data_IF_451616893339
#
_entry.id   IF_451616893339
#
_cell.length_a   1.000
_cell.length_b   1.000
_cell.length_c   1.000
_cell.angle_alpha   90.00
_cell.angle_beta   90.00
_cell.angle_gamma   90.00
#
_symmetry.space_group_name_H-M   'P 1'
#
loop_
_entity.id
_entity.type
_entity.pdbx_description
1 polymer ?
#
# COMPACT_ATOMS: atom_id res chain seq x y z
N UNK A 1 -6.24 -22.16 1.40
CA UNK A 1 -6.24 -20.59 0.73
C UNK A 1 -5.54 -20.76 -0.64
N UNK A 2 -6.28 -20.18 -1.76
CA UNK A 2 -6.78 -20.14 -2.89
C UNK A 2 -5.51 -19.28 -4.00
N UNK A 3 -4.43 -18.63 -2.98
CA UNK A 3 -3.03 -18.09 -3.53
C UNK A 3 -3.64 -17.33 -4.62
N UNK A 4 -4.68 -16.11 -4.60
CA UNK A 4 -5.22 -15.33 -5.78
C UNK A 4 -5.36 -16.17 -7.30
N UNK A 5 -6.02 -17.13 -7.29
CA UNK A 5 -6.39 -18.52 -8.51
C UNK A 5 -7.65 -17.88 -8.71
N UNK A 6 -8.53 -16.92 -7.90
CA UNK A 6 -9.81 -17.11 -8.46
C UNK A 6 -10.39 -15.86 -8.08
N UNK A 7 -10.65 -14.87 -9.56
CA UNK A 7 -10.78 -13.64 -9.66
C UNK A 7 -12.40 -12.81 -9.41
N UNK A 8 -12.35 -12.33 -8.12
CA UNK A 8 -13.87 -11.95 -7.29
C UNK A 8 -14.65 -11.17 -8.84
N UNK A 9 -16.05 -10.60 -8.82
CA UNK A 9 -16.62 -10.64 -9.49
C UNK A 9 -16.96 -8.89 -9.23
N UNK A 10 -16.10 -8.53 -8.12
CA UNK A 10 -16.16 -7.14 -7.31
C UNK A 10 -15.07 -6.51 -7.90
N UNK A 11 -14.91 -5.04 -8.35
CA UNK A 11 -13.90 -4.55 -8.98
C UNK A 11 -13.67 -3.14 -7.96
N UNK A 12 -12.31 -2.73 -7.81
CA UNK A 12 -12.33 -1.60 -7.04
C UNK A 12 -12.78 -0.31 -7.71
N UNK A 13 -13.78 0.19 -7.20
CA UNK A 13 -13.96 1.29 -7.62
C UNK A 13 -14.52 2.44 -6.31
N UNK A 14 -14.91 3.88 -6.94
CA UNK A 14 -15.03 4.94 -5.84
C UNK A 14 -16.32 4.30 -5.07
N UNK A 15 -17.61 3.71 -5.64
CA UNK A 15 -18.86 3.62 -5.37
C UNK A 15 -18.36 2.22 -4.89
N UNK A 16 -17.52 1.29 -4.60
CA UNK A 16 -17.40 0.22 -3.86
C UNK A 16 -17.08 0.68 -2.17
N UNK A 17 -16.14 1.70 -2.68
CA UNK A 17 -15.32 1.76 -1.02
C UNK A 17 -16.62 2.68 -0.61
N UNK A 18 -17.08 3.52 -0.84
CA UNK A 18 -17.82 4.11 -0.54
C UNK A 18 -19.30 3.27 0.35
N UNK A 19 -19.70 2.28 -0.16
CA UNK A 19 -20.24 1.03 -0.14
C UNK A 19 -19.74 0.18 1.19
N UNK A 20 -18.65 0.03 1.12
CA UNK A 20 -18.07 -1.08 2.07
C UNK A 20 -16.83 0.06 3.51
N UNK A 21 -17.20 1.31 3.08
CA UNK A 21 -17.18 2.19 4.44
C UNK A 21 -17.92 2.02 4.90
N UNK A 22 -19.23 2.34 4.97
CA UNK A 22 -19.90 1.85 6.39
C UNK A 22 -20.02 1.03 7.81
N UNK A 23 -19.00 -0.25 6.58
CA UNK A 23 -18.81 -1.67 7.52
C UNK A 23 -17.37 -1.31 7.82
N UNK A 24 -16.56 -0.72 7.72
CA UNK A 24 -15.64 -0.51 8.24
C UNK A 24 -14.82 0.78 8.88
N UNK A 25 -13.39 0.62 9.40
CA UNK A 25 -12.89 2.12 9.34
C UNK A 25 -11.81 2.66 9.12
N UNK A 26 -11.01 0.92 7.98
CA UNK A 26 -9.85 1.28 7.62
C UNK A 26 -9.65 0.38 6.37
N UNK A 27 -8.98 0.27 5.47
CA UNK A 27 -8.59 -0.66 4.42
C UNK A 27 -7.30 -1.14 4.32
N UNK A 28 -6.93 -2.46 4.53
CA UNK A 28 -5.79 -2.95 3.70
C UNK A 28 -5.72 -3.53 2.20
N UNK A 29 -5.12 -2.69 1.45
CA UNK A 29 -5.24 -2.72 -0.33
C UNK A 29 -4.05 -3.90 -0.49
N UNK A 30 -4.07 -4.81 -1.09
CA UNK A 30 -3.34 -5.96 -1.74
C UNK A 30 -2.90 -5.90 -2.91
N UNK A 31 -2.25 -5.29 -3.18
CA UNK A 31 -1.30 -5.55 -5.12
C UNK A 31 -1.05 -6.77 -5.21
N UNK A 32 -1.96 -8.15 -5.11
CA UNK A 32 -1.28 -9.00 -5.61
C UNK A 32 -0.16 -9.22 -6.98
N UNK A 33 -0.60 -8.45 -7.93
CA UNK A 33 0.23 -8.70 -8.99
C UNK A 33 1.94 -8.35 -8.84
N UNK A 34 2.31 -7.78 -7.75
CA UNK A 34 3.52 -7.45 -7.45
C UNK A 34 4.04 -7.70 -6.38
N UNK A 35 3.31 -8.47 -6.11
CA UNK A 35 3.64 -9.18 -4.81
C UNK A 35 5.17 -10.04 -4.67
N UNK A 36 6.35 -10.06 -3.68
CA UNK A 36 7.42 -10.75 -4.53
C UNK A 36 8.62 -10.40 -5.63
N UNK A 37 8.16 -9.73 -6.69
CA UNK A 37 8.67 -9.66 -7.42
C UNK A 37 9.47 -7.81 -7.07
N UNK A 38 9.23 -7.59 -6.04
CA UNK A 38 9.78 -6.38 -5.87
C UNK A 38 9.89 -5.25 -7.38
N UNK A 39 8.72 -5.04 -7.94
CA UNK A 39 8.64 -4.40 -9.34
C UNK A 39 8.71 -2.55 -9.13
N UNK A 40 8.32 -2.17 -7.57
CA UNK A 40 7.77 -0.89 -7.47
C UNK A 40 6.13 -0.82 -7.34
N UNK A 41 5.91 0.33 -6.67
CA UNK A 41 4.49 0.25 -6.04
C UNK A 41 3.64 0.45 -7.39
N UNK A 42 2.12 0.16 -7.40
CA UNK A 42 1.07 0.47 -8.82
C UNK A 42 0.93 2.25 -8.00
N UNK A 43 1.59 2.84 -8.82
CA UNK A 43 1.10 4.45 -8.74
C UNK A 43 -0.28 5.04 -8.89
N UNK A 44 -1.01 4.17 -9.93
CA UNK A 44 -1.98 4.33 -10.52
C UNK A 44 -2.89 3.80 -9.66
N UNK A 45 -2.81 2.61 -9.08
CA UNK A 45 -3.71 2.34 -7.96
C UNK A 45 -3.53 3.04 -6.50
N UNK A 46 -2.21 3.53 -6.04
CA UNK A 46 -2.13 4.38 -5.11
C UNK A 46 -3.10 5.88 -4.98
N UNK A 47 -3.22 6.45 -6.15
CA UNK A 47 -3.85 7.83 -6.80
C UNK A 47 -5.46 7.66 -6.52
N UNK A 48 -5.20 6.15 -6.91
CA UNK A 48 -6.93 6.20 -7.24
C UNK A 48 -7.65 5.51 -5.81
N UNK A 49 -6.59 4.68 -4.74
CA UNK A 49 -7.13 4.77 -3.35
C UNK A 49 -7.34 5.88 -2.57
N UNK A 50 -6.63 7.26 -2.90
CA UNK A 50 -6.41 8.37 -1.99
C UNK A 50 -7.59 9.49 -2.48
N UNK A 51 -8.33 9.41 -4.25
CA UNK A 51 -9.38 9.72 -4.74
C UNK A 51 -10.92 8.85 -4.19
N UNK A 52 -10.72 7.56 -3.90
CA UNK A 52 -11.88 6.76 -3.71
C UNK A 52 -12.61 6.46 -2.37
N UNK A 53 -11.83 7.01 -1.30
CA UNK A 53 -12.08 6.88 -0.08
C UNK A 53 -11.55 8.08 0.80
N UNK A 54 -12.13 8.45 1.83
CA UNK A 54 -11.51 9.15 3.23
C UNK A 54 -11.84 8.50 4.17
N UNK A 55 -11.41 7.32 4.34
CA UNK A 55 -10.99 6.95 5.39
C UNK A 55 -9.55 6.13 4.94
N UNK A 56 -8.61 5.74 6.11
CA UNK A 56 -7.55 4.99 6.14
C UNK A 56 -7.34 3.81 5.69
N UNK A 57 -5.97 4.16 4.44
CA UNK A 57 -5.91 2.91 3.96
C UNK A 57 -4.58 2.72 3.97
N UNK A 58 -4.06 1.53 4.11
CA UNK A 58 -2.92 0.78 3.88
C UNK A 58 -2.61 -0.02 2.86
N UNK A 59 -1.72 0.45 1.95
CA UNK A 59 -1.49 -0.32 0.76
C UNK A 59 -0.20 -1.44 0.79
N UNK A 60 -0.19 -2.51 0.19
CA UNK A 60 0.47 -3.52 0.50
C UNK A 60 0.55 -4.03 -0.99
N UNK A 61 2.05 -3.57 -1.53
CA UNK A 61 2.61 -4.73 -2.76
C UNK A 61 3.57 -3.45 -3.18
N UNK A 62 4.76 -4.40 -3.49
CA UNK A 62 5.89 -4.12 -4.43
C UNK A 62 6.88 -3.00 -4.45
N UNK A 63 6.39 -2.29 -2.55
CA UNK A 63 7.46 -1.74 -2.12
C UNK A 63 9.01 -2.12 -2.02
N UNK A 64 9.73 -1.52 -2.28
CA UNK A 64 11.47 -2.21 -2.63
C UNK A 64 12.58 -1.19 -2.05
N UNK A 65 12.01 0.74 -2.42
CA UNK A 65 13.18 1.22 -2.02
C UNK A 65 12.67 2.26 -0.71
N UNK A 66 13.55 2.61 -0.18
CA UNK A 66 12.43 3.74 1.23
C UNK A 66 12.26 5.02 0.35
N UNK A 67 12.25 5.83 -0.80
CA UNK A 67 12.19 6.68 -1.22
C UNK A 67 10.73 6.04 -1.92
N UNK A 68 10.07 4.84 -1.68
CA UNK A 68 8.70 4.69 -1.96
C UNK A 68 7.91 5.34 -1.26
N UNK A 69 8.09 5.59 0.53
CA UNK A 69 7.32 6.33 1.37
C UNK A 69 6.84 7.75 0.91
N UNK A 70 7.95 8.38 0.08
CA UNK A 70 8.04 10.03 -0.09
C UNK A 70 7.14 9.90 -1.23
N UNK A 71 7.05 8.77 -2.26
CA UNK A 71 6.38 9.22 -3.50
C UNK A 71 5.04 8.58 -3.10
N UNK A 72 4.45 7.39 -2.07
CA UNK A 72 2.85 7.30 -2.01
C UNK A 72 2.26 8.63 -1.11
N UNK A 73 3.17 8.88 -0.38
CA UNK A 73 2.93 10.54 0.33
C UNK A 73 2.33 11.65 -0.61
N UNK A 74 3.25 11.32 -1.24
CA UNK A 74 3.21 12.64 -2.90
C UNK A 74 1.84 12.25 -3.39
N UNK A 75 2.03 11.56 -3.75
CA UNK A 75 0.69 10.67 -4.88
C UNK A 75 -0.96 10.41 -4.43
N UNK A 76 -0.57 10.23 -2.57
CA UNK A 76 -1.59 10.45 -1.93
C UNK A 76 -2.30 11.37 -1.16
N UNK A 77 -1.41 12.44 -1.03
CA UNK A 77 -1.34 13.76 -0.38
C UNK A 77 -1.64 13.31 1.10
N UNK A 78 -0.60 12.45 1.59
CA UNK A 78 -0.62 12.04 2.39
C UNK A 78 -2.02 10.92 2.80
N UNK A 79 -2.83 10.59 2.20
CA UNK A 79 -4.37 9.59 2.67
C UNK A 79 -3.69 8.38 2.43
N UNK A 80 -2.62 8.17 1.80
CA UNK A 80 -2.23 6.26 2.05
C UNK A 80 -1.09 5.94 2.56
N UNK A 81 -0.89 5.00 3.64
CA UNK A 81 -0.03 4.46 4.31
C UNK A 81 0.55 3.55 3.61
N UNK A 82 2.25 3.32 3.58
CA UNK A 82 2.72 2.06 2.78
C UNK A 82 3.09 1.06 3.71
N UNK A 83 3.40 -0.46 3.09
CA UNK A 83 3.32 -1.56 3.96
C UNK A 83 4.95 -1.85 3.63
N UNK A 84 6.25 -2.63 4.04
CA UNK A 84 7.27 -3.19 3.92
C UNK A 84 7.34 -4.72 4.48
N UNK A 85 7.81 -5.18 3.78
CA UNK A 85 7.54 -6.73 4.63
C UNK A 85 9.27 -7.24 3.45
N UNK A 86 9.35 -8.65 2.83
CA UNK A 86 10.13 -9.09 2.45
C UNK A 86 11.42 -8.33 1.98
N UNK A 87 11.24 -6.97 1.72
CA UNK A 87 12.23 -5.66 1.29
C UNK A 87 13.48 -5.56 2.61
N UNK A 88 12.91 -5.34 3.60
CA UNK A 88 12.99 -5.21 4.87
C UNK A 88 14.33 -5.80 5.31
N UNK A 89 15.69 -5.27 5.79
CA UNK A 89 16.69 -6.25 6.22
C UNK A 89 16.81 -6.99 7.46
N UNK A 90 15.61 -6.53 8.37
CA UNK A 90 14.89 -7.33 9.76
C UNK A 90 14.31 -8.43 9.01
N UNK A 91 14.21 -9.14 8.12
CA UNK A 91 13.48 -9.77 7.44
C UNK A 91 13.92 -10.62 6.54
N UNK A 92 15.72 -10.11 6.59
CA UNK A 92 16.68 -11.12 5.67
C UNK A 92 16.92 -10.32 4.75
N UNK A 93 15.65 -9.01 3.60
CA UNK A 93 16.00 -8.42 2.83
C UNK A 93 17.52 -7.62 2.89
N UNK A 94 17.68 -6.81 1.42
CA UNK A 94 18.28 -6.46 1.74
C UNK A 94 18.18 -4.81 0.80
N UNK A 95 17.03 -4.23 0.18
CA UNK A 95 16.52 -3.50 -0.46
C UNK A 95 16.21 -2.04 0.37
N UNK A 96 15.57 -2.29 1.65
CA UNK A 96 14.97 -1.56 2.46
C UNK A 96 15.84 -1.73 4.00
N UNK A 97 16.22 -0.47 4.78
CA UNK A 97 16.38 -1.05 6.33
C UNK A 97 15.31 -0.50 6.52
N UNK A 98 15.06 -1.23 7.99
CA UNK A 98 13.86 -0.67 8.83
C UNK A 98 13.97 0.48 9.89
N UNK A 99 15.03 1.15 10.14
CA UNK A 99 15.55 2.30 10.63
C UNK A 99 14.99 3.27 10.06
N UNK A 100 15.59 2.93 8.76
CA UNK A 100 14.89 4.33 7.59
C UNK A 100 13.77 4.88 7.92
N UNK A 101 12.58 3.75 7.53
CA UNK A 101 11.27 3.51 7.43
C UNK A 101 11.07 4.19 8.99
N UNK A 102 11.48 4.00 10.08
CA UNK A 102 11.55 4.11 11.41
C UNK A 102 11.56 5.62 11.31
N UNK A 103 12.87 5.97 10.55
CA UNK A 103 13.32 8.10 10.77
C UNK A 103 12.02 8.84 10.04
N UNK A 104 11.58 7.99 8.67
CA UNK A 104 10.56 8.64 8.36
C UNK A 104 9.09 8.91 8.97
N UNK A 105 8.66 7.60 9.31
CA UNK A 105 7.36 8.03 10.30
C UNK A 105 8.01 9.17 11.31
N UNK A 106 8.94 9.11 12.01
CA UNK A 106 9.40 10.43 13.04
C UNK A 106 9.00 11.64 12.52
N UNK A 107 9.55 12.11 11.34
CA UNK A 107 9.70 13.35 10.60
C UNK A 107 7.71 13.97 10.06
N UNK A 108 7.24 12.92 10.25
CA UNK A 108 5.59 13.26 9.80
C UNK A 108 5.32 13.12 10.87
N UNK A 109 5.24 13.81 12.22
CA UNK A 109 4.92 14.03 13.48
C UNK A 109 5.05 15.08 14.13
#
# INVERSE_FOLDING_TARGET
MNKWQTLTKTVLSKEYFDLVSEYCSEFLVHAADVEGLCNGIDEELVKKLAEWSDLPIVYAGGAKDVSDLALVDRLSNGKVDLTYGSALDIFGGKLVKFEECCAWNKLQN
#
